data_IF_404330552722
#
_entry.id   IF_404330552722
#
_cell.length_a   1.000
_cell.length_b   1.000
_cell.length_c   1.000
_cell.angle_alpha   90.00
_cell.angle_beta   90.00
_cell.angle_gamma   90.00
#
_symmetry.space_group_name_H-M   'P 1'
#
loop_
_entity.id
_entity.type
_entity.pdbx_description
1 polymer ?
#
# COMPACT_ATOMS: atom_id res chain seq x y z
N UNK A 1 -1.79 22.80 -7.01
CA UNK A 1 -0.39 21.87 -7.37
C UNK A 1 0.11 20.56 -6.58
N UNK A 2 -0.02 21.45 -5.33
CA UNK A 2 0.84 20.51 -4.08
C UNK A 2 -0.01 19.12 -3.91
N UNK A 3 -1.46 19.43 -4.00
CA UNK A 3 -2.63 17.83 -3.64
C UNK A 3 -2.32 16.75 -4.83
N UNK A 4 -1.75 17.11 -5.77
CA UNK A 4 -1.90 16.21 -7.00
C UNK A 4 -0.72 15.53 -6.94
N UNK A 5 0.55 15.98 -6.81
CA UNK A 5 1.68 15.33 -5.96
C UNK A 5 1.58 14.36 -5.25
N UNK A 6 0.65 14.79 -4.03
CA UNK A 6 0.38 13.93 -2.38
C UNK A 6 -0.41 12.67 -3.29
N UNK A 7 -1.41 13.24 -3.99
CA UNK A 7 -2.44 11.73 -4.72
C UNK A 7 -1.72 10.89 -5.59
N UNK A 8 -0.77 11.13 -6.23
CA UNK A 8 0.47 10.36 -6.77
C UNK A 8 1.06 9.49 -6.20
N UNK A 9 1.63 10.36 -5.04
CA UNK A 9 2.51 9.53 -4.37
C UNK A 9 2.02 8.33 -3.17
N UNK A 10 0.86 8.73 -2.55
CA UNK A 10 -0.09 7.95 -1.98
C UNK A 10 -0.42 6.74 -2.78
N UNK A 11 -1.16 7.11 -3.93
CA UNK A 11 -1.55 5.84 -5.35
C UNK A 11 -0.40 5.03 -5.94
N UNK A 12 0.73 5.51 -5.62
CA UNK A 12 2.75 5.04 -5.90
C UNK A 12 2.54 3.72 -4.72
N UNK A 13 2.54 4.78 -3.70
CA UNK A 13 2.79 3.41 -2.26
C UNK A 13 2.23 2.77 -2.11
N UNK A 14 0.26 2.41 -2.59
CA UNK A 14 -0.08 1.40 -2.36
C UNK A 14 -0.02 0.54 -3.63
N UNK A 15 0.62 0.47 -4.76
CA UNK A 15 1.00 0.12 -5.75
C UNK A 15 2.13 -0.81 -4.95
N UNK A 16 3.27 -0.22 -4.48
CA UNK A 16 4.37 -0.43 -4.11
C UNK A 16 4.09 -1.71 -3.22
N UNK A 17 2.80 -1.38 -1.89
CA UNK A 17 2.74 -2.54 -0.90
C UNK A 17 2.42 -3.73 -1.06
N UNK A 18 1.25 -3.19 -2.65
CA UNK A 18 0.62 -4.88 -2.67
C UNK A 18 1.34 -5.74 -3.85
N UNK A 19 2.23 -4.85 -4.61
CA UNK A 19 3.49 -5.92 -5.21
C UNK A 19 4.48 -6.82 -3.60
N UNK A 20 4.93 -6.09 -2.90
CA UNK A 20 5.83 -6.22 -1.72
C UNK A 20 5.31 -7.61 -1.45
N UNK A 21 3.96 -7.60 -0.85
CA UNK A 21 3.37 -8.54 -0.15
C UNK A 21 2.72 -10.17 -0.96
N UNK A 22 2.36 -9.49 -2.13
CA UNK A 22 2.82 -10.29 -3.72
C UNK A 22 3.91 -11.33 -3.04
N UNK A 23 5.02 -10.65 -3.16
CA UNK A 23 6.38 -11.15 -3.53
C UNK A 23 6.53 -11.60 -2.12
N UNK A 24 6.49 -11.28 -0.68
CA UNK A 24 6.63 -12.23 0.54
C UNK A 24 6.32 -13.25 0.11
N UNK A 25 4.57 -12.94 -0.29
CA UNK A 25 3.90 -14.32 0.04
C UNK A 25 4.01 -15.45 -1.36
N UNK A 26 4.98 -15.17 -2.23
CA UNK A 26 5.19 -16.27 -2.91
C UNK A 26 6.85 -16.73 -2.81
N UNK A 27 7.24 -15.89 -1.55
CA UNK A 27 8.81 -16.55 -1.12
C UNK A 27 8.44 -17.37 0.17
N UNK A 28 6.88 -17.28 0.39
CA UNK A 28 6.51 -18.48 1.97
C UNK A 28 7.35 -17.59 3.18
N UNK A 29 7.92 -16.47 3.07
CA UNK A 29 8.53 -15.56 4.39
C UNK A 29 7.68 -14.66 4.86
N UNK A 30 6.27 -14.73 4.40
CA UNK A 30 5.22 -14.27 5.05
C UNK A 30 4.31 -14.65 6.04
N UNK A 31 4.71 -14.14 7.25
CA UNK A 31 3.84 -14.09 8.68
C UNK A 31 2.89 -13.04 8.52
N UNK A 32 1.43 -14.27 8.90
CA UNK A 32 0.34 -13.85 8.71
C UNK A 32 0.22 -12.48 9.34
N UNK A 33 0.85 -12.38 10.67
CA UNK A 33 0.70 -10.61 11.55
C UNK A 33 1.49 -9.87 10.19
N UNK A 34 2.73 -10.11 9.60
CA UNK A 34 3.56 -9.23 8.93
C UNK A 34 2.47 -8.92 7.57
N UNK A 35 1.54 -10.03 7.12
CA UNK A 35 0.94 -9.99 5.94
C UNK A 35 -0.24 -8.88 6.50
N UNK A 36 -0.94 -9.27 7.08
CA UNK A 36 -2.14 -8.02 7.59
C UNK A 36 -1.49 -6.56 8.11
N UNK A 37 -0.93 -6.62 8.43
CA UNK A 37 0.20 -5.33 9.09
C UNK A 37 0.23 -4.17 7.50
N UNK A 38 1.01 -5.19 6.60
CA UNK A 38 1.54 -4.50 5.35
C UNK A 38 0.19 -4.42 4.45
N UNK A 39 -0.59 -5.01 4.10
CA UNK A 39 -2.10 -4.84 3.57
C UNK A 39 -2.86 -3.93 3.95
N UNK A 40 -2.92 -3.68 5.37
CA UNK A 40 -3.42 -2.72 5.97
C UNK A 40 -2.95 -0.90 5.80
N UNK A 41 -1.67 -1.21 6.11
CA UNK A 41 -0.76 0.24 5.78
C UNK A 41 -0.82 0.20 4.41
N UNK A 42 -0.80 -0.94 3.48
CA UNK A 42 -1.04 -0.19 1.80
C UNK A 42 -2.73 0.25 1.15
N UNK A 43 -3.41 -0.61 2.21
CA UNK A 43 -5.00 -0.13 1.90
C UNK A 43 -5.25 1.09 2.63
N UNK A 44 -4.83 1.49 3.62
CA UNK A 44 -4.99 2.66 4.42
C UNK A 44 -4.34 3.63 3.80
N UNK A 45 -3.01 3.79 3.39
CA UNK A 45 -2.42 4.70 2.36
C UNK A 45 -3.43 5.02 0.78
N UNK A 46 -3.96 3.96 0.58
CA UNK A 46 -4.64 4.28 -0.45
C UNK A 46 -6.19 4.90 -0.33
N UNK A 47 -7.11 4.64 0.50
CA UNK A 47 -7.97 5.25 1.38
C UNK A 47 -7.67 6.72 1.28
N UNK A 48 -6.85 7.05 2.26
CA UNK A 48 -6.00 8.45 2.35
C UNK A 48 -5.97 8.94 0.98
N UNK A 49 -5.37 8.29 -0.19
CA UNK A 49 -5.02 8.91 -1.45
C UNK A 49 -6.47 9.03 -2.23
N UNK A 50 -7.52 8.41 -1.79
CA UNK A 50 -9.48 8.63 -2.15
C UNK A 50 -10.22 9.30 -1.75
N UNK A 51 -9.73 9.34 -0.08
CA UNK A 51 -10.68 10.47 0.51
C UNK A 51 -9.74 12.11 0.31
N UNK A 52 -8.79 12.08 -0.45
CA UNK A 52 -8.60 13.40 -0.79
C UNK A 52 -8.85 14.03 -2.57
N UNK A 53 -10.29 12.94 -3.01
CA UNK A 53 -10.57 13.19 -3.74
C UNK A 53 -11.60 14.36 -3.22
#
# INVERSE_FOLDING_TARGET
MYRNIVKIALKGVGVAMGVAVIVMSTLETLEASTGVSLLGIGLAALALANLQE
#
